data_IF_010989195248
#
_entry.id   IF_010989195248
#
_cell.length_a   1.000
_cell.length_b   1.000
_cell.length_c   1.000
_cell.angle_alpha   90.00
_cell.angle_beta   90.00
_cell.angle_gamma   90.00
#
_symmetry.space_group_name_H-M   'P 1'
#
loop_
_entity.id
_entity.type
_entity.pdbx_description
1 polymer ?
#
# COMPACT_ATOMS: atom_id res chain seq x y z
N UNK A 1 15.46 -31.17 -26.10
CA UNK A 1 15.37 -31.12 -24.72
C UNK A 1 15.34 -30.18 -24.13
N UNK A 2 14.46 -29.57 -24.32
CA UNK A 2 13.13 -29.46 -22.73
C UNK A 2 13.71 -28.64 -21.81
N UNK A 3 14.18 -27.65 -20.83
CA UNK A 3 12.52 -27.24 -20.99
C UNK A 3 12.77 -25.41 -21.07
N UNK A 4 11.52 -24.89 -21.39
CA UNK A 4 11.07 -23.40 -20.77
C UNK A 4 10.47 -23.48 -19.18
N UNK A 5 10.80 -22.20 -18.93
CA UNK A 5 10.29 -22.68 -17.20
C UNK A 5 8.91 -21.77 -17.43
N UNK A 6 8.50 -22.69 -17.38
CA UNK A 6 6.71 -22.38 -17.27
C UNK A 6 6.68 -21.22 -15.79
N UNK A 7 6.34 -20.03 -16.67
CA UNK A 7 6.17 -18.90 -15.77
C UNK A 7 4.96 -19.65 -14.67
N UNK A 8 4.70 -18.13 -13.47
CA UNK A 8 3.85 -18.62 -12.36
C UNK A 8 2.00 -18.54 -13.48
N UNK A 9 1.90 -18.10 -14.36
CA UNK A 9 1.07 -17.83 -15.26
C UNK A 9 -0.25 -19.14 -15.35
N UNK A 10 -0.10 -20.17 -14.47
CA UNK A 10 -1.01 -21.04 -14.57
C UNK A 10 -1.49 -21.45 -13.22
N UNK A 11 -1.62 -20.53 -12.13
CA UNK A 11 -1.90 -21.48 -10.54
C UNK A 11 -3.34 -21.04 -10.42
N UNK A 12 -3.63 -19.67 -11.40
CA UNK A 12 -4.86 -18.85 -11.22
C UNK A 12 -6.28 -19.90 -11.63
N UNK A 13 -6.30 -21.03 -12.26
CA UNK A 13 -7.44 -21.29 -12.81
C UNK A 13 -8.24 -20.25 -13.94
N UNK A 14 -7.52 -19.40 -14.88
CA UNK A 14 -8.05 -18.91 -15.96
C UNK A 14 -8.54 -17.39 -15.39
N UNK A 15 -8.15 -17.19 -14.26
CA UNK A 15 -8.11 -15.76 -13.30
C UNK A 15 -6.90 -14.74 -13.43
N UNK A 16 -7.41 -13.86 -14.78
CA UNK A 16 -5.97 -12.91 -15.18
C UNK A 16 -6.69 -11.68 -15.53
N UNK A 17 -6.80 -10.80 -15.18
CA UNK A 17 -6.98 -9.43 -15.69
C UNK A 17 -6.35 -8.79 -16.92
N UNK A 18 -4.56 -8.96 -16.71
CA UNK A 18 -3.72 -8.87 -17.76
C UNK A 18 -4.17 -9.86 -19.14
N UNK A 19 -4.46 -11.18 -18.75
CA UNK A 19 -4.40 -12.13 -20.19
C UNK A 19 -6.05 -11.60 -20.71
N UNK A 20 -6.93 -11.19 -19.98
CA UNK A 20 -8.05 -10.47 -20.18
C UNK A 20 -7.70 -8.94 -20.97
N UNK A 21 -6.57 -8.19 -20.54
CA UNK A 21 -6.29 -7.18 -21.67
C UNK A 21 -5.35 -7.72 -22.89
N UNK A 22 -4.78 -8.36 -22.77
CA UNK A 22 -3.89 -8.77 -23.89
C UNK A 22 -4.34 -9.90 -25.31
N UNK A 23 -5.69 -10.13 -24.99
CA UNK A 23 -6.87 -10.80 -26.12
C UNK A 23 -7.40 -9.80 -26.54
N UNK A 24 -7.39 -8.43 -25.69
CA UNK A 24 -7.90 -7.28 -26.61
C UNK A 24 -7.51 -6.19 -26.44
N UNK A 25 -5.62 -6.43 -27.14
CA UNK A 25 -5.16 -5.40 -27.44
C UNK A 25 -5.27 -4.38 -28.36
N UNK A 26 -5.96 -4.70 -29.28
CA UNK A 26 -6.20 -3.86 -30.07
C UNK A 26 -7.12 -2.40 -29.85
N UNK A 27 -7.69 -2.79 -28.47
CA UNK A 27 -8.11 -1.37 -28.02
C UNK A 27 -7.10 -0.42 -27.12
N UNK A 28 -5.77 -1.09 -26.85
CA UNK A 28 -4.77 0.13 -26.28
C UNK A 28 -3.95 0.47 -28.18
N UNK A 29 -4.35 1.68 -27.67
CA UNK A 29 -3.23 2.35 -28.95
C UNK A 29 -2.81 3.75 -28.65
N UNK A 30 -1.66 4.58 -29.03
CA UNK A 30 -1.09 5.50 -28.52
C UNK A 30 -0.50 5.50 -27.60
N UNK A 31 -0.49 6.52 -26.76
CA UNK A 31 -0.31 7.33 -25.80
C UNK A 31 -1.01 6.31 -24.90
N UNK A 32 -0.40 5.89 -23.70
CA UNK A 32 -0.79 4.74 -22.97
C UNK A 32 -0.70 4.46 -21.48
N UNK A 33 -1.96 4.34 -20.45
CA UNK A 33 -1.56 4.53 -19.27
C UNK A 33 -1.95 3.30 -18.99
N UNK A 34 -1.23 2.54 -17.73
CA UNK A 34 -2.04 1.30 -17.02
C UNK A 34 -1.85 2.24 -15.66
N UNK A 35 -3.05 1.97 -14.73
CA UNK A 35 -3.22 2.55 -13.38
C UNK A 35 -4.07 1.04 -12.78
N UNK A 36 -3.51 0.94 -11.63
CA UNK A 36 -3.65 -0.13 -10.68
C UNK A 36 -3.39 -2.22 -10.70
N UNK A 37 -1.88 -1.90 -11.71
CA UNK A 37 -0.97 -3.37 -11.70
C UNK A 37 -0.57 -4.02 -10.04
N UNK A 38 -1.27 -4.83 -9.59
CA UNK A 38 -0.77 -5.42 -8.34
C UNK A 38 0.89 -6.38 -8.56
N UNK A 39 1.34 -6.19 -9.39
CA UNK A 39 2.12 -7.22 -9.74
C UNK A 39 2.96 -6.08 -10.59
N UNK A 40 4.59 -6.22 -10.61
CA UNK A 40 5.38 -5.64 -11.84
C UNK A 40 5.19 -6.30 -12.87
N UNK A 41 4.35 -6.61 -13.85
CA UNK A 41 4.14 -7.85 -14.82
C UNK A 41 3.62 -6.70 -15.74
N UNK A 42 4.32 -6.08 -17.14
CA UNK A 42 3.40 -5.34 -18.36
C UNK A 42 2.86 -6.36 -19.15
N UNK A 43 1.88 -6.09 -19.60
CA UNK A 43 0.59 -7.15 -20.36
C UNK A 43 1.53 -6.95 -21.59
N UNK A 44 1.63 -7.87 -22.67
CA UNK A 44 2.02 -7.63 -23.86
C UNK A 44 1.10 -6.92 -24.83
N UNK A 45 1.29 -5.51 -25.02
CA UNK A 45 0.42 -4.36 -25.89
C UNK A 45 1.44 -3.67 -26.63
N UNK A 46 1.17 -4.18 -28.24
CA UNK A 46 1.85 -3.93 -28.99
C UNK A 46 1.82 -2.57 -29.42
N UNK A 47 0.21 -1.82 -29.08
CA UNK A 47 0.18 -0.51 -29.74
C UNK A 47 0.71 0.55 -28.49
N UNK A 48 1.03 -0.02 -27.36
CA UNK A 48 1.41 0.95 -26.30
C UNK A 48 2.79 1.84 -26.07
N UNK A 49 3.81 1.34 -26.87
CA UNK A 49 5.09 1.94 -26.89
C UNK A 49 5.49 1.77 -25.23
N UNK A 50 5.89 3.00 -24.72
CA UNK A 50 6.68 2.61 -23.50
C UNK A 50 5.53 3.50 -22.58
N UNK A 51 4.24 2.17 -21.97
CA UNK A 51 3.73 2.84 -21.58
C UNK A 51 3.41 3.88 -19.87
N UNK A 52 3.16 4.93 -19.75
CA UNK A 52 2.91 5.04 -18.04
C UNK A 52 2.19 4.04 -17.34
N UNK A 53 2.89 3.47 -16.27
CA UNK A 53 2.48 2.94 -15.17
C UNK A 53 1.71 4.06 -13.56
N UNK A 54 0.73 3.46 -13.92
CA UNK A 54 0.57 4.71 -11.88
C UNK A 54 0.11 3.27 -11.21
N UNK A 55 1.41 3.14 -10.29
CA UNK A 55 0.97 2.18 -9.40
C UNK A 55 1.39 2.78 -7.42
N UNK A 56 0.64 2.13 -7.10
CA UNK A 56 0.21 2.46 -5.76
C UNK A 56 1.13 1.26 -4.71
N UNK A 57 1.90 0.66 -5.17
CA UNK A 57 2.99 0.09 -4.35
C UNK A 57 4.33 0.44 -4.64
N UNK A 58 4.96 0.61 -3.73
CA UNK A 58 6.49 1.08 -3.82
C UNK A 58 7.31 -0.22 -4.36
N UNK A 59 7.13 -1.65 -4.09
CA UNK A 59 7.82 -2.62 -4.53
C UNK A 59 7.70 -2.85 -6.17
N UNK A 60 6.38 -2.54 -6.46
CA UNK A 60 5.73 -2.59 -7.84
C UNK A 60 6.47 -1.55 -8.96
N UNK A 61 6.35 -0.30 -8.05
CA UNK A 61 7.35 0.84 -8.36
C UNK A 61 8.75 0.69 -8.99
N UNK A 62 9.72 0.25 -7.79
CA UNK A 62 11.20 0.21 -7.99
C UNK A 62 11.17 -1.12 -8.86
N UNK A 63 10.32 -2.51 -8.96
CA UNK A 63 10.61 -3.01 -9.59
C UNK A 63 10.31 -2.81 -10.85
N UNK A 64 9.16 -2.21 -11.68
CA UNK A 64 9.29 -1.52 -12.93
C UNK A 64 10.61 -0.46 -13.45
N UNK A 65 10.90 0.41 -12.47
CA UNK A 65 12.04 1.19 -12.61
C UNK A 65 13.33 0.70 -13.03
N UNK A 66 13.34 -0.81 -12.12
CA UNK A 66 14.88 -1.15 -12.74
C UNK A 66 14.52 -1.64 -14.09
N UNK A 67 13.27 -2.19 -14.72
CA UNK A 67 13.22 -2.51 -16.21
C UNK A 67 13.64 -1.93 -17.21
N UNK A 68 13.10 -0.42 -17.14
CA UNK A 68 13.28 0.88 -18.07
C UNK A 68 12.57 0.68 -18.85
N UNK A 69 11.78 -0.38 -19.24
CA UNK A 69 10.45 -0.42 -20.44
C UNK A 69 9.30 0.57 -20.64
N UNK A 70 9.43 1.12 -19.05
CA UNK A 70 8.16 1.77 -18.95
C UNK A 70 8.27 3.36 -18.26
N UNK A 71 7.45 4.13 -18.23
CA UNK A 71 7.73 5.73 -17.36
C UNK A 71 6.65 5.12 -16.02
N UNK A 72 7.33 5.14 -15.08
CA UNK A 72 6.47 5.25 -13.66
C UNK A 72 6.16 6.10 -12.79
N UNK A 73 4.96 6.17 -12.64
CA UNK A 73 4.76 7.02 -11.20
C UNK A 73 3.62 6.21 -10.15
N UNK A 74 5.09 6.61 -9.07
CA UNK A 74 4.19 6.07 -7.85
C UNK A 74 3.02 7.23 -7.48
N UNK A 75 2.24 6.84 -6.95
CA UNK A 75 0.70 7.62 -6.42
C UNK A 75 -0.27 8.58 -7.68
N UNK A 76 -0.77 9.37 -6.93
CA UNK A 76 -1.87 10.22 -8.10
C UNK A 76 -1.33 11.57 -8.14
N UNK A 77 0.23 11.87 -7.68
CA UNK A 77 0.51 13.19 -8.27
C UNK A 77 1.43 13.06 -9.21
N UNK A 78 0.49 13.38 -10.32
CA UNK A 78 1.42 13.75 -11.71
C UNK A 78 1.54 14.96 -11.97
N UNK A 79 2.71 15.03 -13.00
CA UNK A 79 2.83 16.64 -13.64
C UNK A 79 2.25 16.60 -14.47
N UNK A 80 1.88 18.58 -14.84
CA UNK A 80 1.03 18.85 -15.27
C UNK A 80 1.07 18.68 -16.96
N UNK A 81 2.12 17.87 -17.58
CA UNK A 81 2.79 17.14 -18.89
C UNK A 81 1.77 15.95 -19.24
N UNK A 82 1.62 15.53 -18.22
CA UNK A 82 0.52 14.13 -18.19
C UNK A 82 -0.81 14.22 -18.91
N UNK A 83 -1.40 16.18 -18.84
CA UNK A 83 -2.94 16.24 -18.69
C UNK A 83 -3.03 16.15 -19.89
N UNK A 84 -4.13 15.55 -20.21
CA UNK A 84 -4.57 15.29 -21.55
C UNK A 84 -3.97 14.66 -22.14
N UNK A 85 -2.76 14.02 -22.28
CA UNK A 85 -1.82 13.13 -23.26
C UNK A 85 -2.15 12.27 -23.21
N UNK A 86 -2.98 11.48 -22.67
CA UNK A 86 -2.84 9.72 -23.13
C UNK A 86 -4.59 9.42 -24.09
N UNK A 87 -4.03 8.82 -25.26
CA UNK A 87 -5.15 8.29 -25.84
C UNK A 87 -5.53 7.28 -25.80
N UNK A 88 -4.96 6.45 -24.80
CA UNK A 88 -5.48 5.48 -23.98
C UNK A 88 -5.41 4.78 -22.58
N UNK A 89 -5.75 4.96 -21.67
CA UNK A 89 -6.18 4.72 -20.03
C UNK A 89 -6.54 3.51 -19.92
N UNK A 90 -5.75 2.70 -19.57
CA UNK A 90 -6.48 0.93 -18.78
C UNK A 90 -6.29 1.27 -17.01
N UNK A 91 -7.48 1.06 -16.39
CA UNK A 91 -7.68 0.81 -15.24
C UNK A 91 -8.14 -0.42 -14.93
N UNK A 92 -7.08 -1.32 -14.10
CA UNK A 92 -7.33 -2.97 -13.21
C UNK A 92 -8.54 -2.46 -11.92
N UNK A 93 -9.15 -2.94 -12.44
CA UNK A 93 -10.33 -2.84 -10.90
C UNK A 93 -10.27 -2.94 -9.88
N UNK A 94 -9.81 -1.71 -9.09
CA UNK A 94 -9.36 -1.62 -7.83
C UNK A 94 -10.55 -2.17 -6.58
N UNK A 95 -10.22 -3.04 -5.07
CA UNK A 95 -10.70 -3.75 -4.76
C UNK A 95 -11.98 -2.61 -4.18
N UNK A 96 -11.60 -1.92 -3.99
CA UNK A 96 -12.65 -0.73 -3.31
C UNK A 96 -13.20 0.43 -3.85
N UNK A 97 -14.44 0.78 -4.07
CA UNK A 97 -15.26 0.78 -4.89
C UNK A 97 -15.09 2.51 -4.82
N UNK A 98 -14.56 3.49 -3.57
CA UNK A 98 -14.75 4.68 -3.43
C UNK A 98 -12.82 5.16 -4.18
N UNK A 99 -12.25 4.03 -4.58
CA UNK A 99 -11.05 4.14 -5.17
C UNK A 99 -11.24 4.38 -6.70
N UNK A 100 -12.18 3.68 -7.51
CA UNK A 100 -12.61 3.72 -8.40
C UNK A 100 -12.88 5.05 -8.73
N UNK A 101 -13.40 5.73 -8.07
CA UNK A 101 -14.48 6.98 -8.03
C UNK A 101 -13.07 8.03 -8.75
N UNK A 102 -12.25 8.04 -7.98
CA UNK A 102 -10.95 8.52 -7.58
C UNK A 102 -10.53 8.29 -8.73
N UNK A 103 -9.96 7.20 -9.10
CA UNK A 103 -9.23 6.75 -10.49
C UNK A 103 -9.86 7.20 -11.94
N UNK A 104 -11.31 7.30 -11.38
CA UNK A 104 -12.00 7.78 -12.71
C UNK A 104 -12.07 9.48 -12.70
N UNK A 105 -11.85 9.95 -11.70
CA UNK A 105 -11.92 11.43 -12.15
C UNK A 105 -9.90 11.87 -12.53
N UNK A 106 -9.30 10.87 -11.88
CA UNK A 106 -8.10 11.19 -12.28
C UNK A 106 -7.91 10.75 -14.03
N UNK A 107 -8.70 10.08 -14.53
CA UNK A 107 -9.11 9.53 -15.79
C UNK A 107 -9.92 10.25 -16.63
N UNK A 108 -10.31 11.62 -16.29
CA UNK A 108 -10.96 12.45 -16.92
C UNK A 108 -9.25 13.81 -16.81
N UNK A 109 -8.57 13.36 -16.23
CA UNK A 109 -8.09 14.77 -16.76
C UNK A 109 -6.84 14.02 -17.24
N UNK A 110 -6.61 12.51 -17.28
CA UNK A 110 -5.25 12.48 -17.71
C UNK A 110 -5.72 12.03 -19.18
N UNK A 111 -6.63 11.56 -19.83
CA UNK A 111 -7.10 11.13 -21.25
C UNK A 111 -7.19 12.12 -21.84
N UNK A 112 -6.53 12.52 -23.49
CA UNK A 112 -6.62 13.57 -23.87
C UNK A 112 -8.31 13.46 -24.69
N UNK A 113 -8.77 14.08 -25.68
CA UNK A 113 -10.71 14.51 -25.75
C UNK A 113 -10.77 13.61 -26.93
N UNK A 114 -9.97 12.63 -27.25
CA UNK A 114 -10.09 11.72 -28.31
C UNK A 114 -9.95 10.01 -27.64
N UNK A 115 -9.28 10.46 -26.13
CA UNK A 115 -8.85 9.16 -25.32
C UNK A 115 -10.36 8.27 -24.99
N UNK A 116 -9.52 6.98 -24.68
CA UNK A 116 -10.19 5.58 -24.74
C UNK A 116 -9.95 5.18 -23.02
N UNK A 117 -11.22 5.05 -22.22
CA UNK A 117 -10.60 4.29 -20.94
C UNK A 117 -11.07 2.72 -21.29
N UNK A 118 -9.97 2.19 -20.88
CA UNK A 118 -10.24 0.52 -20.75
C UNK A 118 -10.28 0.01 -19.61
N UNK A 119 -11.68 0.00 -18.75
CA UNK A 119 -11.89 -1.24 -17.53
C UNK A 119 -11.71 -2.48 -17.68
N UNK A 120 -10.87 -3.17 -16.75
CA UNK A 120 -10.54 -5.15 -16.65
C UNK A 120 -10.45 -5.15 -15.57
N UNK A 121 -10.97 -6.19 -14.94
CA UNK A 121 -11.27 -6.91 -13.62
C UNK A 121 -11.76 -7.81 -13.44
N UNK A 122 -12.06 -9.01 -13.07
CA UNK A 122 -12.40 -10.28 -12.19
C UNK A 122 -13.83 -9.84 -11.98
N UNK A 123 -14.19 -10.78 -12.09
CA UNK A 123 -16.27 -10.83 -11.88
C UNK A 123 -16.02 -11.34 -10.70
N UNK A 124 -15.13 -11.65 -9.56
CA UNK A 124 -15.21 -11.94 -8.24
C UNK A 124 -14.88 -11.24 -7.73
N UNK A 125 -14.05 -10.49 -7.91
CA UNK A 125 -13.46 -8.80 -8.08
C UNK A 125 -13.93 -7.68 -7.63
N UNK A 126 -14.99 -7.81 -8.23
CA UNK A 126 -16.03 -6.42 -8.58
C UNK A 126 -16.53 -5.83 -9.48
N UNK A 127 -15.58 -6.57 -10.69
CA UNK A 127 -15.59 -5.80 -12.13
C UNK A 127 -17.56 -5.47 -12.46
N UNK A 128 -18.38 -5.98 -11.75
CA UNK A 128 -19.95 -5.71 -12.57
C UNK A 128 -20.22 -5.04 -11.88
N UNK A 129 -19.93 -4.28 -10.43
CA UNK A 129 -19.99 -2.90 -9.92
C UNK A 129 -19.49 -1.95 -9.94
N UNK A 130 -18.37 -1.88 -11.00
CA UNK A 130 -17.26 -0.79 -11.48
C UNK A 130 -17.12 -0.79 -12.73
N UNK A 131 -18.13 -1.76 -13.48
CA UNK A 131 -19.00 -1.39 -14.73
C UNK A 131 -19.81 0.08 -14.51
N UNK A 132 -21.23 -0.54 -13.42
CA UNK A 132 -22.10 0.43 -13.48
C UNK A 132 -21.68 1.80 -12.91
N UNK A 133 -20.42 1.94 -11.87
CA UNK A 133 -19.76 3.66 -11.72
C UNK A 133 -19.24 3.76 -12.64
N UNK A 134 -18.37 3.14 -13.97
CA UNK A 134 -18.10 3.14 -15.15
C UNK A 134 -19.24 4.09 -15.65
N UNK A 135 -20.59 3.68 -16.41
CA UNK A 135 -21.94 3.71 -16.34
C UNK A 135 -22.63 4.90 -16.22
N UNK A 136 -22.26 5.23 -15.15
CA UNK A 136 -22.31 6.35 -14.26
C UNK A 136 -21.92 7.75 -15.07
N UNK A 137 -20.95 7.86 -15.12
CA UNK A 137 -20.03 8.76 -15.20
C UNK A 137 -20.02 9.06 -17.51
N UNK A 138 -20.15 7.90 -17.54
CA UNK A 138 -19.79 7.68 -19.26
C UNK A 138 -21.01 6.43 -19.35
N UNK A 139 -22.26 7.10 -19.64
CA UNK A 139 -23.25 6.15 -20.32
C UNK A 139 -23.41 5.08 -21.37
N UNK A 140 -22.63 5.69 -22.11
CA UNK A 140 -21.92 5.19 -23.44
C UNK A 140 -21.04 3.52 -23.18
N UNK A 141 -20.44 3.43 -22.00
CA UNK A 141 -19.52 2.68 -21.40
C UNK A 141 -20.01 1.00 -22.17
N UNK A 142 -19.54 -0.02 -22.64
CA UNK A 142 -19.83 -1.06 -23.15
C UNK A 142 -18.92 -2.05 -22.69
N UNK A 143 -19.45 -3.44 -22.77
CA UNK A 143 -18.55 -4.40 -22.47
C UNK A 143 -18.39 -5.06 -23.68
N UNK A 144 -16.90 -5.15 -23.71
CA UNK A 144 -15.97 -5.71 -25.54
C UNK A 144 -15.95 -7.78 -24.98
N UNK A 145 -15.25 -7.88 -23.76
CA UNK A 145 -15.06 -9.35 -23.50
C UNK A 145 -15.78 -9.40 -21.94
N UNK A 146 -16.40 -10.71 -21.84
CA UNK A 146 -16.69 -12.00 -20.33
C UNK A 146 -15.75 -12.71 -20.58
N UNK A 147 -14.82 -13.44 -21.38
CA UNK A 147 -14.52 -14.62 -21.17
C UNK A 147 -13.49 -14.96 -19.78
N UNK A 148 -13.04 -16.53 -19.20
CA UNK A 148 -12.43 -16.77 -18.13
C UNK A 148 -12.56 -16.16 -17.19
N UNK A 149 -13.93 -16.16 -16.56
CA UNK A 149 -14.19 -15.33 -15.13
C UNK A 149 -13.35 -13.87 -15.01
N UNK A 150 -13.32 -12.92 -16.37
CA UNK A 150 -12.96 -11.66 -16.42
C UNK A 150 -13.83 -10.88 -17.67
N UNK A 151 -13.79 -9.38 -16.95
CA UNK A 151 -15.10 -8.41 -18.23
C UNK A 151 -13.44 -7.11 -18.24
N UNK A 152 -13.91 -7.15 -20.20
CA UNK A 152 -13.37 -5.73 -20.17
C UNK A 152 -14.60 -4.72 -20.99
N UNK A 153 -14.22 -3.88 -20.26
CA UNK A 153 -14.97 -2.93 -20.60
C UNK A 153 -14.46 -1.33 -21.23
N UNK A 154 -15.04 -1.02 -22.11
CA UNK A 154 -14.13 0.77 -22.94
C UNK A 154 -15.32 1.70 -22.76
N UNK A 155 -14.88 2.84 -22.98
CA UNK A 155 -15.68 3.80 -22.65
C UNK A 155 -14.85 5.31 -23.32
N UNK A 156 -15.35 6.40 -23.54
CA UNK A 156 -14.69 7.84 -24.00
C UNK A 156 -15.72 8.51 -22.26
N UNK A 157 -14.67 8.95 -21.90
CA UNK A 157 -15.06 10.22 -20.39
C UNK A 157 -15.14 11.39 -20.83
N UNK A 158 -16.33 12.26 -20.33
CA UNK A 158 -16.24 13.31 -20.89
C UNK A 158 -15.28 14.46 -19.90
N UNK A 159 -14.12 14.91 -20.80
CA UNK A 159 -13.01 15.98 -20.49
C UNK A 159 -13.34 16.70 -18.58
N UNK A 160 -12.28 16.56 -17.93
CA UNK A 160 -12.51 17.13 -16.79
C UNK A 160 -12.43 18.61 -16.99
N UNK A 161 -13.74 19.32 -15.69
CA UNK A 161 -14.06 20.62 -15.77
C UNK A 161 -13.19 21.31 -14.95
N UNK A 162 -12.10 20.31 -13.87
CA UNK A 162 -11.06 21.34 -13.29
C UNK A 162 -9.70 20.03 -13.13
N UNK A 163 -8.45 20.46 -13.11
CA UNK A 163 -7.40 19.56 -12.37
C UNK A 163 -7.88 18.28 -11.78
N UNK A 164 -7.27 17.26 -11.91
CA UNK A 164 -7.44 16.43 -10.66
C UNK A 164 -6.38 16.89 -9.70
N UNK A 165 -7.01 16.58 -8.46
CA UNK A 165 -5.79 17.18 -7.18
C UNK A 165 -6.55 16.25 -6.44
N UNK A 166 -4.99 15.39 -5.63
CA UNK A 166 -5.51 14.06 -5.08
C UNK A 166 -5.62 14.86 -3.45
N UNK A 167 -5.15 15.94 -2.99
CA UNK A 167 -5.66 16.91 -2.04
C UNK A 167 -7.65 17.44 -1.52
N UNK A 168 -8.25 17.18 -2.72
CA UNK A 168 -9.30 17.38 -2.78
C UNK A 168 -10.42 16.24 -2.10
N UNK A 169 -9.49 15.02 -2.51
CA UNK A 169 -10.20 13.54 -1.93
C UNK A 169 -9.57 13.55 -0.47
N UNK A 170 -8.92 14.34 0.16
CA UNK A 170 -8.67 14.24 1.91
C UNK A 170 -9.91 14.17 2.60
N UNK A 171 -10.49 13.54 3.41
CA UNK A 171 -11.16 13.02 4.46
C UNK A 171 -10.39 13.43 5.95
N UNK A 172 -11.28 13.89 6.35
CA UNK A 172 -10.37 14.14 8.27
C UNK A 172 -11.30 13.51 9.16
N UNK A 173 -10.62 12.84 9.95
CA UNK A 173 -11.33 12.20 11.57
C UNK A 173 -10.65 12.61 11.94
N UNK A 174 -10.90 12.48 13.13
CA UNK A 174 -10.23 12.97 15.06
C UNK A 174 -10.55 11.52 15.51
N UNK A 175 -9.30 11.16 15.56
CA UNK A 175 -9.25 9.63 17.07
C UNK A 175 -8.18 10.55 18.40
N UNK A 176 -9.29 10.09 19.23
CA UNK A 176 -8.70 10.29 20.55
C UNK A 176 -8.87 9.19 21.37
N UNK A 177 -7.54 8.87 21.67
CA UNK A 177 -7.63 7.49 22.38
C UNK A 177 -5.75 8.02 23.34
N UNK A 178 -6.18 6.93 24.13
CA UNK A 178 -5.40 6.96 25.24
C UNK A 178 -4.65 8.44 25.51
N UNK A 179 -5.34 9.52 26.00
CA UNK A 179 -5.33 10.73 26.50
C UNK A 179 -4.61 11.78 25.48
N UNK A 180 -4.85 11.39 24.34
CA UNK A 180 -4.19 12.20 23.21
C UNK A 180 -5.17 12.26 21.94
N UNK A 181 -5.34 13.43 21.28
CA UNK A 181 -5.95 13.57 19.97
C UNK A 181 -5.22 14.36 18.86
N UNK A 182 -5.96 13.22 17.65
CA UNK A 182 -4.88 13.80 16.22
C UNK A 182 -6.04 14.14 15.41
N UNK A 183 -5.86 14.73 14.33
CA UNK A 183 -6.63 14.84 12.97
C UNK A 183 -6.26 13.79 11.95
N UNK A 184 -6.72 13.09 11.56
CA UNK A 184 -5.74 12.16 10.93
C UNK A 184 -6.88 12.09 9.09
N UNK A 185 -5.56 11.75 8.12
CA UNK A 185 -6.17 12.34 6.91
C UNK A 185 -6.00 10.94 6.27
N UNK A 186 -7.43 10.77 5.31
CA UNK A 186 -7.67 9.66 4.64
C UNK A 186 -8.15 10.14 3.30
N UNK A 187 -7.68 9.06 2.29
CA UNK A 187 -8.28 8.70 0.85
C UNK A 187 -8.90 7.93 0.65
N UNK A 188 -9.41 7.75 -0.54
CA UNK A 188 -10.09 6.08 -0.77
C UNK A 188 -9.17 5.37 -1.39
N UNK A 189 -8.78 4.02 -0.67
CA UNK A 189 -8.24 2.83 -0.75
C UNK A 189 -7.14 2.94 0.34
N UNK A 190 -7.21 3.61 1.38
CA UNK A 190 -6.42 3.50 2.85
C UNK A 190 -7.27 2.86 3.47
N UNK A 191 -6.24 2.03 4.46
CA UNK A 191 -7.04 1.09 5.35
C UNK A 191 -7.65 2.16 6.70
N UNK A 192 -8.86 2.55 6.49
CA UNK A 192 -9.48 3.07 7.79
C UNK A 192 -10.90 3.94 7.11
N UNK A 193 -12.13 3.09 7.60
CA UNK A 193 -13.25 3.65 7.22
C UNK A 193 -13.52 4.87 7.98
N UNK A 194 -12.79 5.69 8.23
CA UNK A 194 -12.45 7.23 9.13
C UNK A 194 -12.57 6.48 10.78
N UNK A 195 -12.28 5.51 11.47
CA UNK A 195 -12.72 5.11 12.10
C UNK A 195 -10.82 4.14 12.79
N UNK A 196 -10.83 4.60 13.95
CA UNK A 196 -9.51 4.30 14.89
C UNK A 196 -9.65 2.53 14.75
N UNK A 197 -7.98 1.64 14.32
CA UNK A 197 -7.96 -0.05 14.33
C UNK A 197 -7.90 -0.16 15.91
N UNK A 198 -8.80 -1.52 16.00
CA UNK A 198 -8.64 -1.81 17.24
C UNK A 198 -7.27 -2.22 17.57
N UNK A 199 -7.16 -2.85 16.85
CA UNK A 199 -5.39 -3.17 17.29
C UNK A 199 -4.64 -2.31 17.40
N UNK A 200 -4.88 -1.21 16.79
CA UNK A 200 -4.05 0.09 17.05
C UNK A 200 -4.40 0.85 18.30
N UNK A 201 -5.72 1.08 18.52
CA UNK A 201 -5.80 1.13 19.41
C UNK A 201 -5.08 0.85 21.17
N UNK A 202 -5.21 -0.73 21.21
CA UNK A 202 -4.57 -1.33 21.73
C UNK A 202 -2.95 -1.06 21.60
N UNK A 203 -1.92 -0.98 21.04
CA UNK A 203 -1.13 -0.78 20.88
C UNK A 203 -0.82 0.93 21.29
N UNK A 204 -1.55 1.62 21.19
CA UNK A 204 -1.65 3.15 21.96
C UNK A 204 -1.80 3.32 23.50
N UNK A 205 -2.61 2.12 23.70
CA UNK A 205 -2.48 2.19 25.18
C UNK A 205 -1.53 1.67 26.16
N UNK A 206 -1.02 0.58 25.51
CA UNK A 206 0.11 0.22 25.89
C UNK A 206 1.40 1.28 25.82
N UNK A 207 1.53 2.19 24.76
CA UNK A 207 2.33 3.06 24.73
C UNK A 207 2.11 4.38 25.73
N UNK A 208 0.63 4.40 26.15
CA UNK A 208 0.78 5.05 27.06
C UNK A 208 1.10 4.75 28.32
N UNK A 209 1.01 3.88 28.72
CA UNK A 209 1.54 3.08 29.84
C UNK A 209 2.93 2.92 30.40
N UNK A 210 3.49 2.80 29.25
CA UNK A 210 4.95 2.54 29.13
C UNK A 210 5.64 3.09 27.98
N UNK A 211 6.01 4.47 28.25
CA UNK A 211 6.32 5.20 26.62
C UNK A 211 7.65 4.47 26.39
N UNK A 212 8.04 5.06 24.82
CA UNK A 212 9.11 4.62 24.39
C UNK A 212 10.23 5.53 24.56
N UNK A 213 11.55 5.05 23.89
CA UNK A 213 12.62 6.13 23.44
C UNK A 213 13.16 6.55 21.83
N UNK A 214 13.07 7.19 21.40
CA UNK A 214 13.77 7.22 20.07
C UNK A 214 14.99 7.41 19.85
N UNK A 215 15.61 7.29 18.72
CA UNK A 215 15.09 6.97 17.24
C UNK A 215 13.79 5.99 17.24
N UNK A 216 12.91 6.62 16.46
CA UNK A 216 11.25 5.75 16.49
C UNK A 216 11.40 5.39 15.26
N UNK A 217 10.58 4.57 14.26
CA UNK A 217 9.98 3.97 13.39
C UNK A 217 8.95 3.46 13.66
N UNK A 218 7.92 4.11 12.92
CA UNK A 218 6.28 3.53 13.07
C UNK A 218 6.35 2.53 11.25
N UNK A 219 6.63 1.32 10.65
CA UNK A 219 6.57 0.36 10.08
C UNK A 219 5.24 -0.21 9.96
N UNK A 220 4.84 -0.14 8.12
CA UNK A 220 3.35 0.00 7.97
C UNK A 220 2.56 1.50 8.51
N UNK A 221 2.95 1.96 8.24
CA UNK A 221 3.04 3.52 9.48
C UNK A 221 0.59 3.81 8.58
N UNK A 222 0.52 3.32 7.82
CA UNK A 222 -0.80 3.85 7.20
C UNK A 222 -0.91 5.49 7.05
N UNK A 223 -1.74 5.72 7.73
CA UNK A 223 -2.24 7.22 7.76
C UNK A 223 -1.11 8.02 9.07
N UNK A 224 -0.16 7.38 9.62
CA UNK A 224 0.59 8.01 10.16
C UNK A 224 -0.36 7.93 11.65
N UNK A 225 -1.17 7.59 12.04
CA UNK A 225 -1.52 7.57 13.74
C UNK A 225 -0.62 7.95 14.74
N UNK A 226 0.02 6.25 14.32
CA UNK A 226 0.73 6.03 15.70
C UNK A 226 2.07 7.13 15.69
N UNK A 227 2.62 7.35 14.99
CA UNK A 227 3.78 8.41 15.17
C UNK A 227 3.29 9.66 14.92
N UNK A 228 2.20 10.08 15.13
CA UNK A 228 1.65 11.56 14.94
C UNK A 228 0.92 11.59 16.51
N UNK A 229 0.50 10.30 16.69
CA UNK A 229 -0.07 10.38 18.38
C UNK A 229 0.92 10.22 19.44
N UNK A 230 2.25 9.65 18.87
CA UNK A 230 3.46 9.73 19.82
C UNK A 230 4.21 11.16 20.17
N UNK A 231 3.83 11.97 18.97
CA UNK A 231 4.42 13.55 19.14
C UNK A 231 3.59 14.04 19.66
N UNK A 232 2.04 13.88 19.67
CA UNK A 232 1.63 14.99 20.60
C UNK A 232 1.04 14.34 22.15
N UNK A 233 1.37 13.17 21.97
CA UNK A 233 1.65 12.74 23.67
C UNK A 233 3.22 13.11 24.35
N UNK A 234 3.61 12.75 23.19
CA UNK A 234 5.35 12.91 23.92
C UNK A 234 5.80 13.74 23.27
N UNK A 235 6.16 15.35 23.41
CA UNK A 235 6.29 16.23 22.59
C UNK A 235 8.57 16.38 22.74
N UNK A 236 8.68 15.85 23.73
CA UNK A 236 9.95 15.57 24.13
C UNK A 236 10.52 14.30 23.27
N UNK A 237 9.60 13.32 22.65
CA UNK A 237 10.43 11.98 21.97
C UNK A 237 11.14 12.22 20.94
N UNK A 238 11.00 13.46 20.37
CA UNK A 238 11.56 13.80 18.86
C UNK A 238 10.72 13.25 17.71
N UNK A 239 11.42 13.55 16.53
CA UNK A 239 10.75 13.58 15.18
C UNK A 239 10.65 11.67 15.06
N UNK A 240 9.76 10.93 14.84
CA UNK A 240 9.03 9.57 14.32
C UNK A 240 9.04 9.34 13.15
N UNK A 241 9.77 8.49 12.61
CA UNK A 241 10.32 7.96 10.76
C UNK A 241 8.69 7.11 10.83
N UNK A 242 8.46 7.33 9.55
CA UNK A 242 7.35 6.08 9.06
C UNK A 242 7.81 5.95 7.65
N UNK A 243 7.36 4.24 7.54
CA UNK A 243 7.55 3.43 6.15
C UNK A 243 6.35 3.16 5.60
N UNK A 244 5.85 3.22 4.66
CA UNK A 244 5.16 1.91 3.91
C UNK A 244 5.13 1.92 2.75
N UNK A 245 4.19 1.01 2.10
CA UNK A 245 4.63 0.24 0.88
C UNK A 245 3.56 1.01 -0.37
N UNK A 246 2.38 1.64 0.78
CA UNK A 246 1.36 2.20 0.04
C UNK A 246 1.39 3.78 -0.66
N UNK A 247 1.20 3.99 -1.35
CA UNK A 247 1.29 5.83 -2.40
C UNK A 247 -0.01 6.51 -1.19
N UNK A 248 -0.79 5.96 -1.03
CA UNK A 248 -2.13 6.84 -0.67
C UNK A 248 -2.00 6.94 1.11
N UNK A 249 -0.96 6.02 1.56
CA UNK A 249 -0.31 5.47 3.30
C UNK A 249 0.31 7.06 3.56
N UNK A 250 1.33 6.53 2.48
CA UNK A 250 2.41 7.83 2.46
C UNK A 250 1.95 9.30 2.28
N UNK A 251 1.30 9.28 1.58
CA UNK A 251 0.27 10.68 1.42
C UNK A 251 -0.14 11.14 2.37
N UNK A 252 -1.56 10.04 2.94
CA UNK A 252 -2.39 10.51 4.05
C UNK A 252 -1.57 10.53 5.42
N UNK A 253 -0.36 9.74 5.92
CA UNK A 253 0.66 10.43 6.58
C UNK A 253 1.36 11.49 6.86
N UNK A 254 1.47 12.10 5.63
CA UNK A 254 2.54 13.22 5.56
C UNK A 254 1.57 14.41 5.99
N UNK A 255 0.19 14.57 5.33
CA UNK A 255 -0.55 15.61 5.62
C UNK A 255 -1.33 15.26 7.27
N UNK A 256 -1.47 13.93 7.90
CA UNK A 256 -1.56 13.97 9.11
C UNK A 256 -0.20 14.40 10.10
N UNK A 257 0.90 14.24 9.40
CA UNK A 257 1.68 14.82 10.13
C UNK A 257 2.15 16.35 10.14
N UNK A 258 1.84 17.22 8.82
CA UNK A 258 1.52 18.11 9.11
C UNK A 258 0.46 19.14 9.87
N UNK A 259 -0.76 18.33 9.72
CA UNK A 259 -1.86 18.77 10.54
C UNK A 259 -1.77 18.86 11.82
N UNK A 260 -1.02 18.01 12.37
CA UNK A 260 -0.70 17.46 14.06
C UNK A 260 0.63 18.18 14.63
N UNK A 261 1.52 18.99 13.41
CA UNK A 261 2.69 19.34 14.30
C UNK A 261 3.54 18.71 14.07
N UNK A 262 3.41 17.09 13.95
CA UNK A 262 4.54 16.05 13.91
C UNK A 262 5.08 16.20 13.22
N UNK A 263 6.48 15.34 13.48
CA UNK A 263 7.80 15.53 12.35
C UNK A 263 8.30 14.08 12.08
N UNK A 264 9.36 13.81 10.89
CA UNK A 264 9.84 12.52 11.01
C UNK A 264 9.92 12.65 9.57
N UNK A 265 10.72 11.63 8.99
CA UNK A 265 10.55 11.01 7.11
C UNK A 265 9.56 10.02 6.90
N UNK A 266 8.72 10.08 6.25
CA UNK A 266 7.74 9.44 5.47
C UNK A 266 7.98 8.57 4.00
N UNK A 267 8.74 7.78 4.42
CA UNK A 267 9.15 6.78 3.31
C UNK A 267 8.17 6.02 2.72
N UNK A 268 8.10 5.90 1.29
CA UNK A 268 7.81 4.62 0.36
C UNK A 268 8.63 3.49 0.43
N UNK A 269 8.18 2.64 1.05
CA UNK A 269 9.03 1.08 0.43
C UNK A 269 8.55 -0.10 0.98
N UNK A 270 8.87 -1.25 0.10
CA UNK A 270 8.33 -2.75 0.43
C UNK A 270 9.44 -3.13 1.41
N UNK A 271 8.90 -3.40 2.71
CA UNK A 271 9.90 -3.55 3.52
C UNK A 271 10.62 -2.27 3.70
N UNK A 272 11.84 -2.83 5.10
CA UNK A 272 12.87 -1.41 5.22
C UNK A 272 14.14 -1.70 4.21
N UNK A 273 14.25 -0.45 3.97
CA UNK A 273 15.35 -0.39 3.09
C UNK A 273 16.69 -0.28 4.11
N UNK A 274 17.65 -1.04 3.20
CA UNK A 274 19.18 -1.91 3.86
C UNK A 274 20.09 -0.46 4.45
N UNK A 275 19.22 1.33 3.11
CA UNK A 275 20.09 2.20 3.76
C UNK A 275 19.60 2.70 5.11
N UNK A 276 18.35 2.71 5.56
CA UNK A 276 17.95 3.68 6.98
C UNK A 276 18.59 3.14 8.14
N UNK A 277 18.40 4.31 8.88
CA UNK A 277 19.20 4.60 10.03
C UNK A 277 18.92 2.98 11.23
N UNK A 278 19.83 3.31 12.43
CA UNK A 278 18.94 2.07 13.49
C UNK A 278 18.42 2.69 14.14
N UNK A 279 17.07 1.83 14.86
CA UNK A 279 15.91 2.72 15.52
C UNK A 279 16.10 1.81 17.14
N UNK A 280 16.25 3.24 17.95
CA UNK A 280 15.65 2.52 19.52
C UNK A 280 14.44 1.90 19.72
N UNK A 281 13.68 2.12 18.86
CA UNK A 281 12.15 1.33 18.63
C UNK A 281 11.82 1.17 17.52
N UNK A 282 10.93 -0.16 17.07
CA UNK A 282 10.17 0.24 16.00
C UNK A 282 8.74 -0.59 16.11
N UNK A 283 7.72 0.55 15.87
CA UNK A 283 6.07 -0.15 16.67
C UNK A 283 5.84 -0.26 15.21
N UNK A 284 4.99 -1.34 15.41
CA UNK A 284 4.19 -1.81 13.56
C UNK A 284 2.50 -2.68 14.31
N UNK A 285 1.78 -2.10 13.60
CA UNK A 285 0.22 -3.05 13.07
C UNK A 285 0.23 -3.24 11.32
N UNK A 286 0.92 -4.61 11.31
CA UNK A 286 1.07 -5.18 10.00
C UNK A 286 -0.17 -5.73 9.69
N UNK A 287 -0.37 -5.36 8.09
CA UNK A 287 -1.45 -5.81 7.59
C UNK A 287 -1.84 -7.71 8.15
N UNK A 288 -3.01 -7.45 8.23
CA UNK A 288 -3.57 -8.70 8.74
C UNK A 288 -3.58 -9.81 7.11
N UNK A 289 -2.73 -11.17 7.28
CA UNK A 289 -2.91 -12.19 5.94
C UNK A 289 -4.14 -12.61 5.78
N UNK A 290 -4.81 -11.84 5.21
CA UNK A 290 -6.11 -12.36 4.84
C UNK A 290 -5.85 -13.29 3.81
N UNK A 291 -5.92 -14.69 3.81
CA UNK A 291 -5.87 -15.67 2.93
C UNK A 291 -6.19 -16.64 3.94
N UNK A 292 -6.51 -18.29 3.19
CA UNK A 292 -6.82 -19.25 3.95
C UNK A 292 -5.11 -20.07 4.31
N UNK A 293 -4.13 -19.38 3.93
CA UNK A 293 -3.02 -19.62 4.57
C UNK A 293 -2.09 -18.67 5.19
N UNK A 294 -1.76 -18.73 6.34
CA UNK A 294 -0.74 -18.00 7.38
C UNK A 294 0.38 -18.01 6.69
N UNK A 295 0.67 -17.40 5.41
CA UNK A 295 1.92 -16.86 4.90
C UNK A 295 2.90 -16.19 5.63
N UNK A 296 3.77 -17.20 6.79
CA UNK A 296 4.66 -17.26 7.94
C UNK A 296 5.87 -16.66 6.95
N UNK A 297 6.23 -16.66 5.49
CA UNK A 297 7.46 -16.31 5.02
C UNK A 297 7.43 -14.78 5.19
N UNK A 298 6.34 -13.97 4.63
CA UNK A 298 6.18 -12.79 4.52
C UNK A 298 6.71 -12.21 6.14
N UNK A 299 5.84 -12.64 7.18
CA UNK A 299 5.89 -12.34 8.70
C UNK A 299 7.66 -12.38 9.17
N UNK A 300 8.14 -13.66 8.65
CA UNK A 300 9.49 -14.04 8.86
C UNK A 300 10.55 -12.85 8.32
N UNK A 301 10.33 -12.37 6.55
CA UNK A 301 10.71 -11.69 6.39
C UNK A 301 11.18 -10.40 6.76
N UNK A 302 9.93 -9.65 7.44
CA UNK A 302 9.60 -8.59 8.61
C UNK A 302 10.55 -8.57 9.07
N UNK A 303 9.99 -9.44 10.48
CA UNK A 303 10.70 -9.72 11.83
C UNK A 303 12.46 -9.54 11.35
N UNK A 304 12.60 -10.08 11.00
CA UNK A 304 14.82 -10.06 10.35
C UNK A 304 15.11 -8.87 9.23
N UNK A 305 13.68 -8.21 8.89
CA UNK A 305 14.38 -6.84 8.26
C UNK A 305 14.42 -6.21 9.72
N UNK A 306 12.94 -5.81 10.89
CA UNK A 306 13.50 -5.16 11.92
C UNK A 306 14.47 -5.70 12.63
N UNK A 307 14.89 -6.70 13.09
CA UNK A 307 15.90 -7.35 13.50
C UNK A 307 17.53 -6.30 13.22
N UNK A 308 17.79 -6.31 12.09
CA UNK A 308 18.80 -5.43 11.62
C UNK A 308 18.42 -4.21 11.56
N UNK A 309 17.40 -3.38 11.61
CA UNK A 309 17.39 -1.68 12.20
C UNK A 309 17.25 -1.40 13.29
N UNK A 310 17.07 -2.54 14.26
CA UNK A 310 16.96 -2.39 15.64
C UNK A 310 18.51 -1.98 15.92
N UNK A 311 18.33 -1.08 17.08
CA UNK A 311 20.00 -0.60 17.50
C UNK A 311 20.01 -1.86 18.55
N UNK A 312 21.43 -2.08 19.48
CA UNK A 312 21.40 -2.94 20.16
C UNK A 312 21.23 -2.92 21.70
N UNK A 313 19.88 -3.24 22.00
CA UNK A 313 19.03 -2.73 23.34
C UNK A 313 17.75 -2.25 22.67
N UNK A 314 17.55 -2.21 21.79
CA UNK A 314 16.29 -1.53 20.92
C UNK A 314 15.16 -2.53 21.10
N UNK A 315 14.03 -1.86 21.11
CA UNK A 315 12.63 -2.90 21.79
C UNK A 315 11.66 -2.80 19.95
N UNK A 316 10.93 -3.80 19.78
CA UNK A 316 9.76 -3.75 18.37
C UNK A 316 8.55 -3.88 19.64
N UNK A 317 7.64 -2.60 19.48
CA UNK A 317 6.24 -3.05 20.04
C UNK A 317 4.99 -3.61 18.47
N UNK A 318 4.55 -4.67 19.00
CA UNK A 318 3.68 -5.33 17.85
C UNK A 318 2.35 -5.34 18.69
N UNK A 319 1.62 -5.06 17.74
CA UNK A 319 0.15 -5.73 18.19
C UNK A 319 -0.34 -6.85 16.63
N UNK A 320 -0.34 -7.80 16.78
CA UNK A 320 -1.51 -8.75 15.87
C UNK A 320 -2.42 -9.32 16.48
N UNK A 321 -3.03 -10.13 15.11
CA UNK A 321 -4.23 -11.15 16.20
C UNK A 321 -3.32 -11.94 16.52
N UNK A 322 -4.53 -12.48 17.32
CA UNK A 322 -4.04 -13.28 18.36
C UNK A 322 -4.11 -14.71 17.55
N UNK A 323 -4.57 -15.14 16.60
CA UNK A 323 -4.50 -16.84 16.12
C UNK A 323 -3.08 -16.45 15.89
N UNK A 324 -2.21 -16.05 15.51
CA UNK A 324 -0.96 -15.88 14.58
C UNK A 324 0.25 -16.51 15.63
N UNK A 325 1.15 -17.23 15.20
CA UNK A 325 2.47 -17.52 16.13
C UNK A 325 3.42 -16.30 16.52
N UNK A 326 3.18 -15.33 16.49
CA UNK A 326 4.14 -14.67 16.55
C UNK A 326 5.50 -14.33 17.28
N UNK A 327 4.65 -15.08 18.89
CA UNK A 327 5.98 -14.78 19.49
C UNK A 327 6.97 -15.91 19.44
N UNK A 328 6.74 -17.03 18.87
CA UNK A 328 7.82 -17.73 18.49
C UNK A 328 8.96 -17.29 17.66
N UNK A 329 7.85 -16.98 16.29
CA UNK A 329 9.09 -15.93 15.70
C UNK A 329 9.96 -14.54 15.63
N UNK A 330 8.93 -14.15 16.58
CA UNK A 330 9.45 -12.91 17.28
C UNK A 330 10.94 -13.35 18.05
N UNK A 331 11.13 -14.13 18.96
CA UNK A 331 12.01 -14.76 19.67
C UNK A 331 12.69 -15.29 18.87
N UNK A 332 12.71 -16.19 17.53
CA UNK A 332 14.23 -16.11 16.82
C UNK A 332 14.23 -15.00 15.86
N UNK A 333 14.03 -14.01 15.64
CA UNK A 333 14.62 -13.26 14.99
C UNK A 333 14.91 -11.60 15.37
N UNK A 334 13.92 -11.62 16.42
CA UNK A 334 14.63 -10.54 17.81
C UNK A 334 15.40 -10.20 18.52
N UNK A 335 14.55 -11.47 19.51
CA UNK A 335 14.78 -11.38 20.90
C UNK A 335 13.70 -12.05 22.01
N UNK A 336 14.10 -11.54 23.24
CA UNK A 336 13.08 -12.18 24.27
C UNK A 336 12.04 -11.78 24.15
N UNK A 337 10.84 -12.22 24.07
CA UNK A 337 9.53 -11.26 23.73
C UNK A 337 8.64 -11.63 25.13
N UNK A 338 7.96 -10.68 24.95
CA UNK A 338 6.39 -10.68 26.30
C UNK A 338 5.36 -10.04 25.83
N UNK A 339 4.57 -10.22 26.10
CA UNK A 339 3.08 -9.92 26.13
C UNK A 339 2.48 -8.98 26.84
N UNK A 340 2.67 -7.69 26.65
CA UNK A 340 1.84 -6.30 27.48
C UNK A 340 1.02 -6.22 27.86
N UNK A 341 -0.70 -6.64 26.99
CA UNK A 341 -1.28 -6.83 26.76
C UNK A 341 -2.53 -7.70 26.21
N UNK A 342 -3.26 -8.59 26.24
CA UNK A 342 -3.62 -9.58 25.23
C UNK A 342 -5.34 -9.74 25.72
N UNK A 343 -6.44 -9.35 24.22
CA UNK A 343 -7.81 -10.20 24.65
C UNK A 343 -8.03 -11.23 23.40
N UNK A 344 -9.32 -10.84 22.98
CA UNK A 344 -10.09 -12.02 22.14
C UNK A 344 -9.56 -11.86 20.58
N UNK A 345 -9.08 -11.19 20.61
CA UNK A 345 -8.83 -10.76 19.15
C UNK A 345 -7.11 -10.31 18.94
N UNK A 346 -6.76 -9.57 19.75
CA UNK A 346 -4.94 -9.02 19.61
C UNK A 346 -4.50 -9.26 21.10
N UNK A 347 -3.39 -9.12 20.73
CA UNK A 347 -2.03 -9.62 21.53
C UNK A 347 -1.12 -8.24 21.43
N UNK A 348 -0.42 -7.73 22.21
CA UNK A 348 0.91 -6.46 22.06
C UNK A 348 1.69 -7.50 22.57
N UNK A 349 2.48 -7.45 22.25
CA UNK A 349 4.16 -7.71 22.18
C UNK A 349 5.00 -6.51 22.49
N UNK A 350 5.87 -7.12 22.91
CA UNK A 350 7.29 -6.44 23.10
C UNK A 350 8.46 -7.07 23.29
N UNK A 351 9.28 -6.98 22.42
CA UNK A 351 10.95 -7.86 22.38
C UNK A 351 12.12 -6.81 22.31
N UNK A 352 13.11 -7.37 23.01
CA UNK A 352 14.03 -6.44 22.62
C UNK A 352 15.35 -7.20 22.01
N UNK A 353 15.93 -6.47 21.19
CA UNK A 353 17.18 -6.91 20.42
C UNK A 353 18.13 -7.34 21.54
N UNK A 354 18.52 -8.36 21.66
CA UNK A 354 19.91 -8.86 22.26
C UNK A 354 20.98 -8.95 21.15
N UNK A 355 22.20 -8.33 22.13
CA UNK A 355 23.62 -8.64 21.20
C UNK A 355 23.87 -9.67 20.64
N UNK A 356 24.26 -9.31 19.54
CA UNK A 356 24.76 -11.11 18.89
C UNK A 356 25.89 -11.66 20.01
N UNK A 357 25.98 -12.61 20.72
CA UNK A 357 26.80 -13.22 21.30
C UNK A 357 28.09 -13.08 21.07
N UNK A 358 29.25 -12.44 21.73
CA UNK A 358 30.11 -12.45 20.70
C UNK A 358 30.81 -13.17 21.00
N UNK A 359 31.14 -13.87 19.66
CA UNK A 359 31.09 -15.33 19.43
C UNK A 359 32.74 -15.62 20.39
N UNK A 360 32.48 -17.03 21.16
CA UNK A 360 33.17 -17.86 21.40
C UNK A 360 33.87 -18.61 20.17
N UNK A 361 35.25 -17.75 20.06
CA UNK A 361 35.76 -18.15 18.93
C UNK A 361 36.15 -19.97 18.94
N UNK A 362 35.87 -20.71 18.10
CA UNK A 362 35.59 -22.07 18.22
C UNK A 362 37.98 -22.21 17.96
N UNK A 363 38.33 -22.14 19.19
CA UNK A 363 39.65 -23.04 18.78
C UNK A 363 39.56 -24.42 18.69
#
# INVERSE_FOLDING_TARGET
>A
MTARKASNRDQTGGRNPLAALERNAELVTGRTGLLGLSLPELPDLPGAGQPLVITEHAGVAAALEQRGDCRVQFGYELSETERGSLDTLVIFVPKARETLVMQLALARDLLSAQGRLVLVGEKREGIAGAARQLQAVAPEARKVDSARHCQVWTARLPAADTPFCAQQWVQWYDVDCAGARISVAGVPGIFSDGRLDEGTARLLETLADTPVRGPVLDFACGAGVIGAWLQVRYPELGPVDGVDVQAQAVFCARQTYERNGAKGDILASDGLPDQLSSYLTVITNPPFHTGVRIDTSMTESFLRQVGRHLAPGGELRLVANRFLPYQELIEAYIGPCRVLAEDKRFTVYQAVRQKPASGRGRR
#
